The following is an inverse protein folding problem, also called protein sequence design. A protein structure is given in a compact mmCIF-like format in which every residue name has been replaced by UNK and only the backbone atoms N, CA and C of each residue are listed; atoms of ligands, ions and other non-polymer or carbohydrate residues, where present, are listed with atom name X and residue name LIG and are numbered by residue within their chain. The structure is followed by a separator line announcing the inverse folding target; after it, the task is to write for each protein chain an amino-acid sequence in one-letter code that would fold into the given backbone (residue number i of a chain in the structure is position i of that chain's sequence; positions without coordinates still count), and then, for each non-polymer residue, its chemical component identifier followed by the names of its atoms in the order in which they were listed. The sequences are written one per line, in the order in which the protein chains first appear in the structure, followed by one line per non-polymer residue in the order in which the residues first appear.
data_IF_290394344132
#
_entry.id   IF_290394344132
#
_cell.length_a   1.000
_cell.length_b   1.000
_cell.length_c   1.000
_cell.angle_alpha   90.00
_cell.angle_beta   90.00
_cell.angle_gamma   90.00
#
_symmetry.space_group_name_H-M   'P 1'
#
loop_
_entity.id
_entity.type
_entity.pdbx_description
1 polymer ?
#
# COMPACT_ATOMS: atom_id res chain seq x y z
N UNK A 1 4.37 10.19 -12.00
CA UNK A 1 5.36 9.04 -11.73
C UNK A 1 4.24 7.69 -12.52
N UNK A 2 4.59 6.18 -12.68
CA UNK A 2 3.45 5.53 -12.91
C UNK A 2 2.58 5.17 -11.89
N UNK A 3 1.63 5.43 -12.30
CA UNK A 3 0.04 4.57 -11.26
C UNK A 3 0.35 2.93 -11.28
N UNK A 4 1.47 2.72 -12.41
CA UNK A 4 1.43 1.15 -11.88
C UNK A 4 1.58 0.40 -10.95
N UNK A 5 2.24 0.79 -9.91
CA UNK A 5 2.64 0.49 -8.67
C UNK A 5 2.33 0.81 -7.27
N UNK A 6 0.40 0.96 -7.30
CA UNK A 6 -0.70 1.17 -6.60
C UNK A 6 -1.50 0.13 -6.27
N UNK A 7 -2.33 0.54 -5.08
CA UNK A 7 -3.19 -0.89 -4.32
C UNK A 7 -3.99 0.11 -3.85
N UNK A 8 -5.39 0.59 -3.75
CA UNK A 8 -6.18 0.94 -3.15
C UNK A 8 -7.16 -0.01 -2.26
N UNK A 9 -7.04 0.45 -1.00
CA UNK A 9 -6.96 -0.11 0.33
C UNK A 9 -8.22 0.08 1.08
N UNK A 10 -9.13 -1.10 1.59
CA UNK A 10 -10.45 -0.44 2.19
C UNK A 10 -10.21 -1.24 3.52
N UNK A 11 -9.34 0.20 4.19
CA UNK A 11 -9.51 0.06 5.62
C UNK A 11 -9.66 1.69 6.08
N UNK A 12 -9.86 1.79 7.34
CA UNK A 12 -10.18 2.76 8.15
C UNK A 12 -9.63 2.93 9.52
N UNK A 13 -9.33 4.11 10.38
CA UNK A 13 -8.81 4.71 11.20
C UNK A 13 -7.51 3.42 12.09
N UNK A 14 -7.93 2.61 13.08
CA UNK A 14 -6.52 1.77 13.24
C UNK A 14 -5.60 0.69 11.98
N UNK A 15 -7.15 -0.02 11.41
CA UNK A 15 -6.34 -0.95 10.51
C UNK A 15 -5.29 0.47 9.13
N UNK A 16 -5.96 0.72 9.43
CA UNK A 16 -4.83 2.21 7.80
C UNK A 16 -3.55 2.20 8.96
N UNK A 17 -3.57 3.08 10.45
CA UNK A 17 -2.24 3.21 10.18
C UNK A 17 -1.43 2.09 10.45
N UNK A 18 -1.68 0.92 10.75
CA UNK A 18 -0.89 -0.56 10.56
C UNK A 18 -0.41 -0.66 9.20
N UNK A 19 -1.22 0.08 8.16
CA UNK A 19 -1.37 -0.42 6.42
C UNK A 19 0.25 0.95 6.25
N UNK A 20 0.31 1.88 7.35
CA UNK A 20 1.13 2.78 6.96
C UNK A 20 2.69 2.59 7.08
N UNK A 21 2.38 1.93 8.73
CA UNK A 21 3.58 1.48 9.18
C UNK A 21 4.10 0.07 8.53
N UNK A 22 3.57 -0.59 7.99
CA UNK A 22 3.52 -1.64 7.41
C UNK A 22 4.51 -1.10 5.78
N UNK A 23 3.49 -0.69 4.93
CA UNK A 23 4.24 0.21 3.52
C UNK A 23 5.61 1.10 3.89
N UNK A 24 5.56 1.76 4.92
CA UNK A 24 6.66 2.54 5.90
C UNK A 24 8.04 1.44 5.83
N UNK A 25 7.54 0.86 6.73
CA UNK A 25 8.80 -1.22 6.28
C UNK A 25 8.93 -1.53 4.99
N UNK A 26 8.69 -1.88 3.92
CA UNK A 26 8.44 -2.31 3.35
C UNK A 26 9.52 -1.14 2.14
N UNK A 27 8.58 -0.18 2.46
CA UNK A 27 9.83 0.55 1.48
C UNK A 27 10.85 1.04 1.71
N UNK A 28 11.19 0.95 3.27
CA UNK A 28 12.72 1.52 4.12
C UNK A 28 13.85 0.06 3.58
N UNK A 29 12.76 -1.07 3.34
CA UNK A 29 13.90 -2.98 3.27
C UNK A 29 13.79 -2.28 1.71
N UNK A 30 13.03 -2.38 0.63
CA UNK A 30 13.32 -2.00 -0.48
C UNK A 30 14.11 -1.02 -0.93
N UNK A 31 14.23 0.45 0.06
CA UNK A 31 15.48 1.43 -0.35
C UNK A 31 14.37 2.17 -1.87
N UNK A 32 12.98 2.44 -1.33
CA UNK A 32 12.41 3.07 -2.63
C UNK A 32 11.16 4.22 -1.62
N UNK A 33 11.04 4.92 -2.44
CA UNK A 33 10.05 6.13 -1.74
C UNK A 33 8.61 5.23 -1.91
N UNK A 34 7.61 5.56 -1.16
CA UNK A 34 5.99 5.51 -1.40
C UNK A 34 5.20 6.65 -0.66
N UNK A 35 4.16 6.65 -1.38
CA UNK A 35 2.99 7.27 -0.82
C UNK A 35 1.86 6.82 -0.94
N UNK A 36 0.99 7.77 -0.41
CA UNK A 36 -0.63 7.91 -0.13
C UNK A 36 -1.33 8.89 -0.78
N UNK A 37 -2.73 8.21 -1.33
CA UNK A 37 -3.35 9.40 -2.20
C UNK A 37 -4.53 9.32 -1.55
N UNK A 38 -5.69 10.32 -1.92
CA UNK A 38 -7.23 9.57 -1.86
C UNK A 38 -7.68 8.94 -3.09
N UNK A 39 -8.61 7.59 -2.96
CA UNK A 39 -9.31 7.10 -3.73
C UNK A 39 -11.08 7.66 -3.61
N UNK A 40 -11.83 7.43 -4.63
CA UNK A 40 -13.07 7.01 -4.47
C UNK A 40 -13.53 6.51 -3.85
N UNK A 41 -13.38 5.32 -3.74
CA UNK A 41 -13.01 4.51 -2.25
C UNK A 41 -12.37 4.04 -1.56
N UNK A 42 -11.64 3.94 -0.59
CA UNK A 42 -9.82 3.80 0.36
C UNK A 42 -9.27 5.04 0.04
N UNK A 43 -7.90 4.27 0.66
CA UNK A 43 -6.85 4.59 0.29
C UNK A 43 -5.68 3.97 -0.64
N UNK A 44 -5.25 4.98 -1.66
CA UNK A 44 -4.07 4.79 -2.61
C UNK A 44 -3.12 4.28 -1.84
N UNK A 45 -2.55 3.21 -1.60
CA UNK A 45 -0.91 2.97 -1.41
C UNK A 45 -0.27 3.03 -2.53
N UNK A 46 0.93 3.75 -2.68
CA UNK A 46 1.68 3.85 -4.22
C UNK A 46 3.29 3.47 -3.52
N UNK A 47 4.40 2.47 -4.74
CA UNK A 47 5.43 2.95 -4.27
C UNK A 47 6.09 2.77 -5.39
N UNK A 48 7.92 3.36 -5.48
CA UNK A 48 8.32 3.69 -6.83
C UNK A 48 8.69 2.14 -7.76
N UNK A 49 8.56 0.80 -6.53
CA UNK A 49 8.89 -0.39 -7.66
C UNK A 49 7.94 -1.30 -7.55
N UNK A 50 7.44 -2.20 -7.96
CA UNK A 50 6.42 -2.89 -8.22
C UNK A 50 6.69 -4.20 -7.10
N UNK A 51 8.06 -4.45 -6.94
CA UNK A 51 8.28 -5.79 -5.86
C UNK A 51 7.50 -5.04 -4.30
N UNK A 52 8.02 -3.95 -4.31
CA UNK A 52 7.54 -3.42 -3.02
C UNK A 52 6.16 -3.40 -2.78
N UNK A 53 5.44 -2.74 -4.08
CA UNK A 53 3.85 -2.91 -4.34
C UNK A 53 3.01 -4.09 -3.83
N UNK A 54 4.08 -5.49 -4.73
CA UNK A 54 3.38 -6.88 -4.10
C UNK A 54 3.66 -7.13 -3.19
N UNK A 55 5.00 -7.03 -2.41
CA UNK A 55 4.99 -7.16 -1.34
C UNK A 55 4.01 -6.65 0.11
N UNK A 56 3.89 -5.39 -0.21
CA UNK A 56 2.63 -5.08 0.56
C UNK A 56 0.90 -5.70 0.54
N UNK A 57 1.33 -6.20 -1.28
CA UNK A 57 0.01 -6.88 -1.61
C UNK A 57 -0.37 -7.93 -0.68
N UNK A 58 0.89 -8.69 -0.53
CA UNK A 58 0.94 -9.95 0.45
C UNK A 58 0.50 -9.14 1.96
N UNK A 59 1.72 -8.57 2.02
CA UNK A 59 0.98 -7.88 3.82
C UNK A 59 -0.31 -7.59 3.84
N UNK A 60 -1.46 -7.44 2.63
CA UNK A 60 -2.75 -6.86 3.50
C UNK A 60 -3.53 -7.86 2.86
N UNK A 61 -3.16 -9.06 2.41
CA UNK A 61 -3.70 -10.68 2.61
C UNK A 61 -3.65 -11.24 3.56
N UNK A 62 -2.04 -11.33 4.39
CA UNK A 62 -2.11 -11.82 5.47
C UNK A 62 -3.07 -11.41 6.92
N UNK A 63 -3.48 -10.01 6.31
CA UNK A 63 -4.29 -9.07 7.51
C UNK A 63 -4.95 -9.02 7.23
N UNK A 64 -5.60 -9.93 6.01
CA UNK A 64 -7.37 -9.75 6.22
C UNK A 64 -7.74 -8.64 4.94
N UNK A 65 -7.43 -8.03 4.98
CA UNK A 65 -7.74 -6.69 4.50
C UNK A 65 -7.56 -7.12 2.93
N UNK A 66 -8.79 -6.21 2.48
CA UNK A 66 -9.52 -6.58 0.82
C UNK A 66 -8.50 -4.88 0.31
N UNK A 67 -8.22 -5.87 -0.97
CA UNK A 67 -7.94 -4.42 -1.61
C UNK A 67 -8.13 -4.31 -3.13
N UNK A 68 -7.64 -3.43 -3.94
CA UNK A 68 -7.72 -3.69 -5.49
C UNK A 68 -6.32 -2.74 -6.21
N UNK A 69 -6.07 -3.82 -7.45
CA UNK A 69 -5.20 -3.33 -7.97
C UNK A 69 -5.74 -1.50 -8.65
N UNK A 70 -4.79 -0.57 -8.83
CA UNK A 70 -5.56 0.39 -9.34
C UNK A 70 -4.59 0.35 -10.95
#
# INVERSE_FOLDING_TARGET
MPEDNCLIVRAAGRQLDLLRDEAFRIAKDANVGWWTDRAQVGTKFCFEDAKAKASFAAACNNLGIPYREN
#
